data_IF_381847019280
#
_entry.id   IF_381847019280
#
_cell.length_a   1.000
_cell.length_b   1.000
_cell.length_c   1.000
_cell.angle_alpha   90.00
_cell.angle_beta   90.00
_cell.angle_gamma   90.00
#
_symmetry.space_group_name_H-M   'P 1'
#
loop_
_entity.id
_entity.type
_entity.pdbx_description
1 polymer ?
#
# COMPACT_ATOMS: atom_id res chain seq x y z
N UNK A 1 17.78 18.86 31.59
CA UNK A 1 18.28 18.90 33.43
C UNK A 1 19.05 20.11 33.40
N UNK A 2 20.54 20.48 32.87
CA UNK A 2 21.27 21.87 33.19
C UNK A 2 20.48 22.42 33.59
N UNK A 3 19.94 23.30 32.43
CA UNK A 3 18.77 24.38 32.45
C UNK A 3 17.51 24.32 33.77
N UNK A 4 17.41 23.64 34.77
CA UNK A 4 16.34 23.91 35.66
C UNK A 4 17.27 23.48 37.12
N UNK A 5 18.74 23.48 37.11
CA UNK A 5 19.36 23.88 38.28
C UNK A 5 19.67 22.74 39.17
N UNK A 6 19.26 21.65 38.30
CA UNK A 6 18.68 20.18 39.44
C UNK A 6 20.41 19.26 39.70
N UNK A 7 21.50 20.10 39.03
CA UNK A 7 23.05 19.89 39.02
C UNK A 7 23.87 20.67 39.13
N UNK A 8 24.10 20.57 41.01
CA UNK A 8 25.40 21.79 41.30
C UNK A 8 26.36 21.43 40.57
N UNK A 9 27.71 22.50 40.22
CA UNK A 9 28.59 22.64 39.88
C UNK A 9 28.99 22.36 38.29
N UNK A 10 28.36 22.54 37.79
CA UNK A 10 28.09 22.64 36.46
C UNK A 10 27.82 24.04 35.72
N UNK A 11 28.60 23.92 34.71
CA UNK A 11 29.06 25.47 34.52
C UNK A 11 27.94 25.56 33.09
N UNK A 12 26.90 26.67 33.24
CA UNK A 12 26.31 26.41 32.52
C UNK A 12 26.86 27.68 31.17
N UNK A 13 26.93 27.26 30.19
CA UNK A 13 27.43 28.21 29.10
C UNK A 13 26.26 28.26 28.21
N UNK A 14 25.07 29.20 28.56
CA UNK A 14 23.92 29.50 27.76
C UNK A 14 23.97 30.21 26.26
N UNK A 15 25.05 30.38 26.03
CA UNK A 15 25.35 31.09 24.41
C UNK A 15 25.81 30.09 23.33
N UNK A 16 26.04 29.00 24.22
CA UNK A 16 25.81 27.41 22.96
C UNK A 16 25.23 26.99 22.81
N UNK A 17 23.67 27.31 22.59
CA UNK A 17 22.68 25.93 21.57
C UNK A 17 23.39 24.80 20.91
N UNK A 18 23.60 23.87 21.76
CA UNK A 18 24.00 22.44 21.13
C UNK A 18 23.40 22.31 19.39
N UNK A 19 24.69 22.46 18.99
CA UNK A 19 24.63 22.34 17.08
C UNK A 19 23.21 21.05 16.86
N UNK A 20 22.07 21.09 16.45
CA UNK A 20 20.91 20.17 16.41
C UNK A 20 21.92 19.36 15.43
N UNK A 21 22.27 17.89 16.29
CA UNK A 21 23.01 16.36 15.08
C UNK A 21 21.92 16.13 14.22
N UNK A 22 22.33 16.06 13.07
CA UNK A 22 21.52 15.23 12.08
C UNK A 22 20.72 14.05 12.82
N UNK A 23 22.11 13.49 13.00
CA UNK A 23 22.18 11.95 13.55
C UNK A 23 21.01 11.86 14.57
N UNK A 24 20.85 12.80 15.33
CA UNK A 24 19.97 12.77 16.69
C UNK A 24 18.45 13.15 16.20
N UNK A 25 18.60 14.15 15.22
CA UNK A 25 17.25 14.51 14.57
C UNK A 25 16.87 13.15 14.31
N UNK A 26 17.30 12.44 13.04
CA UNK A 26 16.75 11.51 12.40
C UNK A 26 16.59 10.38 13.43
N UNK A 27 17.29 9.62 14.15
CA UNK A 27 17.19 9.41 15.07
C UNK A 27 15.76 9.11 15.63
N UNK A 28 15.33 9.89 16.24
CA UNK A 28 14.32 10.79 16.90
C UNK A 28 12.96 11.16 16.04
N UNK A 29 13.11 10.85 14.63
CA UNK A 29 11.47 11.19 13.94
C UNK A 29 11.02 10.47 14.30
N UNK A 30 9.95 10.62 14.75
CA UNK A 30 8.52 10.02 15.19
C UNK A 30 8.01 10.10 13.51
N UNK A 31 7.19 8.52 13.29
CA UNK A 31 6.39 8.39 11.66
C UNK A 31 5.18 9.38 12.06
N UNK A 32 5.21 10.49 10.71
CA UNK A 32 3.93 11.38 11.20
C UNK A 32 2.57 10.73 11.32
N UNK A 33 1.56 10.83 11.93
CA UNK A 33 0.37 10.89 12.22
C UNK A 33 -0.50 10.53 11.19
N UNK A 34 -0.86 9.10 10.60
CA UNK A 34 -1.64 8.83 9.55
C UNK A 34 -3.15 9.78 9.86
N UNK A 35 -3.66 10.38 8.72
CA UNK A 35 -4.76 11.04 8.91
C UNK A 35 -5.71 10.33 9.27
N UNK A 36 -7.23 10.69 10.22
CA UNK A 36 -8.02 9.13 10.07
C UNK A 36 -8.93 9.43 9.02
N UNK A 37 -9.04 11.01 8.35
CA UNK A 37 -9.64 10.98 7.08
C UNK A 37 -8.76 10.80 5.82
N UNK A 38 -9.23 10.51 4.76
CA UNK A 38 -8.66 9.92 3.44
C UNK A 38 -8.29 11.64 3.14
N UNK A 39 -7.40 11.54 2.59
CA UNK A 39 -6.78 12.48 1.31
C UNK A 39 -6.78 12.23 -0.09
N UNK A 40 -7.93 12.92 -0.35
CA UNK A 40 -8.33 12.19 -2.09
C UNK A 40 -9.63 12.00 -2.43
N UNK A 41 -9.51 12.01 -3.67
CA UNK A 41 -10.77 11.44 -3.99
C UNK A 41 -11.47 10.15 -4.31
N UNK A 42 -12.58 9.92 -3.85
CA UNK A 42 -12.72 8.73 -3.34
C UNK A 42 -13.26 8.70 -5.44
N UNK A 43 -13.23 6.64 -5.77
CA UNK A 43 -13.95 6.76 -6.89
C UNK A 43 -15.09 6.90 -6.34
N UNK A 44 -16.34 6.86 -7.74
CA UNK A 44 -17.86 7.53 -8.14
C UNK A 44 -18.50 6.16 -8.26
N UNK A 45 -17.87 5.41 -8.76
CA UNK A 45 -18.80 3.77 -9.02
C UNK A 45 -17.58 2.46 -9.13
N UNK A 46 -18.63 1.40 -8.89
CA UNK A 46 -18.14 0.16 -8.36
C UNK A 46 -17.08 0.02 -9.51
N UNK A 47 -15.72 -0.18 -9.61
CA UNK A 47 -14.89 -0.82 -10.63
C UNK A 47 -13.90 0.44 -11.32
N UNK A 48 -14.34 1.52 -10.94
CA UNK A 48 -13.52 2.87 -11.33
C UNK A 48 -12.09 2.74 -10.82
N UNK A 49 -11.83 2.46 -9.60
CA UNK A 49 -10.38 2.30 -8.70
C UNK A 49 -10.52 1.12 -7.74
N UNK A 50 -9.53 0.43 -8.22
CA UNK A 50 -9.24 -0.99 -7.10
C UNK A 50 -7.64 -1.46 -7.10
N UNK A 51 -7.62 -1.50 -5.52
CA UNK A 51 -6.53 -1.67 -4.91
C UNK A 51 -6.07 -3.14 -5.01
N UNK A 52 -4.57 -3.64 -5.24
CA UNK A 52 -4.23 -4.92 -5.21
C UNK A 52 -3.31 -5.05 -4.38
N UNK A 53 -3.59 -6.18 -3.55
CA UNK A 53 -2.40 -6.09 -3.12
C UNK A 53 -2.29 -7.98 -2.86
N UNK A 54 -0.45 -8.35 -2.67
CA UNK A 54 0.14 -9.91 -2.56
C UNK A 54 0.32 -9.82 -1.18
N UNK A 55 -0.68 -10.58 -0.73
CA UNK A 55 -0.26 -10.88 0.88
C UNK A 55 1.41 -12.19 0.65
N UNK A 56 1.74 -12.02 2.21
CA UNK A 56 2.37 -12.39 2.44
C UNK A 56 1.98 -14.49 2.20
N UNK A 57 2.88 -15.26 1.98
CA UNK A 57 2.81 -16.65 1.76
C UNK A 57 2.36 -16.97 3.48
N UNK A 58 0.93 -17.88 3.40
CA UNK A 58 0.05 -17.91 4.42
C UNK A 58 1.24 -19.38 6.02
N UNK A 59 0.59 -19.39 7.22
CA UNK A 59 2.14 -20.18 7.66
C UNK A 59 1.27 -21.73 7.55
N UNK A 60 -0.03 -21.89 7.25
CA UNK A 60 -0.42 -23.30 6.55
C UNK A 60 -0.89 -22.95 5.50
N UNK A 61 -0.39 -24.32 4.95
CA UNK A 61 -1.34 -24.43 3.27
C UNK A 61 -3.02 -24.63 3.12
N UNK A 62 -3.36 -23.70 2.25
CA UNK A 62 -4.67 -23.68 2.01
C UNK A 62 -4.90 -25.15 1.36
N UNK A 63 -6.26 -25.39 1.72
CA UNK A 63 -7.00 -26.62 0.10
C UNK A 63 -6.20 -26.37 -1.20
N UNK A 64 -6.06 -27.12 -1.38
CA UNK A 64 -5.63 -27.57 -2.75
C UNK A 64 -4.27 -26.69 -3.17
N UNK A 65 -3.00 -27.01 -2.20
CA UNK A 65 -1.97 -26.08 -1.93
C UNK A 65 -1.47 -24.48 -2.43
N UNK A 66 -2.83 -24.13 -1.72
CA UNK A 66 -2.47 -22.45 -2.09
C UNK A 66 -1.75 -21.73 -0.71
N UNK A 67 -1.18 -21.30 -1.35
CA UNK A 67 0.19 -20.48 0.03
C UNK A 67 -0.09 -18.94 0.02
N UNK A 68 -0.66 -17.72 -1.04
CA UNK A 68 -0.84 -16.80 -0.61
C UNK A 68 -2.17 -16.41 -1.29
N UNK A 69 -2.37 -15.18 -0.95
CA UNK A 69 -3.23 -14.42 -1.26
C UNK A 69 -3.29 -13.36 -2.02
N UNK A 70 -4.17 -13.01 -3.11
CA UNK A 70 -4.22 -11.50 -3.53
C UNK A 70 -5.80 -10.96 -3.41
N UNK A 71 -5.32 -9.80 -2.15
CA UNK A 71 -6.84 -9.01 -2.28
C UNK A 71 -7.02 -7.89 -3.10
N UNK A 72 -8.00 -7.74 -3.58
CA UNK A 72 -8.62 -6.66 -4.69
C UNK A 72 -9.85 -6.16 -3.90
N UNK A 73 -9.43 -4.84 -3.53
CA UNK A 73 -10.26 -3.81 -3.12
C UNK A 73 -11.02 -3.25 -3.94
N UNK A 74 -12.47 -2.82 -4.25
CA UNK A 74 -12.80 -1.70 -4.50
C UNK A 74 -13.06 -0.34 -4.24
N UNK A 75 -12.47 0.83 -4.23
CA UNK A 75 -12.86 2.08 -3.72
C UNK A 75 -13.52 2.26 -3.56
N UNK A 76 -14.76 1.81 -4.25
CA UNK A 76 -15.96 2.73 -4.27
C UNK A 76 -17.21 2.39 -2.92
N UNK A 77 -17.00 0.88 -3.15
CA UNK A 77 -17.90 -0.20 -2.17
C UNK A 77 -17.19 -0.54 -1.05
N UNK A 78 -15.68 -0.42 -1.05
CA UNK A 78 -15.19 -1.76 -0.36
C UNK A 78 -15.44 -2.77 -0.24
N UNK A 79 -15.69 -3.53 -0.97
CA UNK A 79 -15.62 -4.64 -0.72
C UNK A 79 -14.41 -5.46 -1.55
N UNK A 80 -13.92 -6.49 -1.10
CA UNK A 80 -12.83 -7.33 -0.99
C UNK A 80 -13.13 -8.43 -1.92
N UNK A 81 -12.36 -9.01 -3.09
CA UNK A 81 -11.83 -10.30 -3.55
C UNK A 81 -10.65 -10.64 -2.81
N UNK A 82 -10.77 -11.71 -1.77
CA UNK A 82 -9.50 -12.48 -1.53
C UNK A 82 -9.16 -13.90 -2.85
N UNK A 83 -8.64 -14.20 -3.44
CA UNK A 83 -8.21 -14.89 -4.90
C UNK A 83 -6.67 -15.57 -4.15
N UNK A 84 -6.99 -16.74 -3.57
CA UNK A 84 -5.66 -18.04 -3.46
C UNK A 84 -5.21 -18.18 -4.62
N UNK A 85 -4.10 -18.21 -4.11
CA UNK A 85 -2.45 -18.18 -5.15
C UNK A 85 -1.68 -19.08 -5.03
N UNK A 86 -1.42 -20.42 -5.40
CA UNK A 86 -0.23 -21.12 -5.51
C UNK A 86 1.32 -21.00 -5.50
N UNK A 87 1.28 -19.97 -6.23
CA UNK A 87 2.67 -18.95 -5.83
C UNK A 87 2.09 -17.35 -6.80
N UNK A 88 3.30 -16.41 -6.34
CA UNK A 88 3.09 -14.92 -6.92
C UNK A 88 3.23 -15.15 -7.73
N UNK A 89 4.14 -16.23 -9.18
CA UNK A 89 3.94 -15.83 -10.34
C UNK A 89 2.92 -16.14 -11.04
N UNK A 90 1.42 -16.73 -10.42
CA UNK A 90 -0.09 -17.12 -11.42
C UNK A 90 -0.69 -15.50 -10.91
N UNK A 91 -0.08 -14.74 -9.93
CA UNK A 91 -0.95 -13.52 -9.61
C UNK A 91 -1.80 -13.34 -11.08
N UNK A 92 -0.47 -13.08 -12.10
CA UNK A 92 -1.37 -12.04 -13.29
C UNK A 92 -2.42 -13.05 -13.96
N UNK A 93 -1.96 -13.94 -14.02
CA UNK A 93 -3.29 -15.17 -14.75
C UNK A 93 -4.78 -15.37 -13.91
N UNK A 94 -4.46 -14.57 -12.52
CA UNK A 94 -5.31 -15.10 -11.50
C UNK A 94 -6.23 -13.56 -11.62
N UNK A 95 -5.75 -12.27 -11.88
CA UNK A 95 -6.15 -11.22 -12.36
C UNK A 95 -6.92 -11.27 -13.10
N UNK A 96 -6.55 -11.46 -14.74
CA UNK A 96 -7.12 -11.82 -15.87
C UNK A 96 -8.44 -12.38 -15.92
N UNK A 97 -8.41 -13.54 -15.08
CA UNK A 97 -9.62 -14.14 -14.98
C UNK A 97 -10.59 -13.71 -14.21
N UNK A 98 -10.23 -12.70 -12.95
CA UNK A 98 -10.76 -12.15 -12.23
C UNK A 98 -11.84 -11.05 -12.75
N UNK A 99 -10.33 -10.43 -13.50
CA UNK A 99 -10.88 -9.18 -15.01
C UNK A 99 -12.72 -9.70 -15.48
N UNK A 100 -12.05 -10.32 -15.68
CA UNK A 100 -13.28 -10.97 -17.13
C UNK A 100 -14.61 -10.81 -16.31
N UNK A 101 -14.80 -11.93 -14.81
CA UNK A 101 -15.47 -12.55 -14.47
C UNK A 101 -16.55 -10.95 -13.76
N UNK A 102 -15.00 -10.18 -13.41
CA UNK A 102 -16.20 -8.99 -12.36
C UNK A 102 -16.92 -7.81 -13.56
N UNK A 103 -15.98 -7.25 -14.16
CA UNK A 103 -16.81 -6.51 -15.54
C UNK A 103 -17.94 -7.41 -15.96
N UNK A 104 -18.16 -8.74 -16.28
CA UNK A 104 -19.01 -9.53 -16.57
C UNK A 104 -20.50 -9.64 -15.89
N UNK A 105 -20.29 -9.89 -14.40
CA UNK A 105 -20.72 -9.41 -13.21
C UNK A 105 -21.66 -8.06 -12.67
N UNK A 106 -21.29 -7.21 -12.97
CA UNK A 106 -21.39 -5.71 -12.87
C UNK A 106 -21.52 -5.35 -14.18
N UNK A 107 -20.94 -5.23 -15.17
CA UNK A 107 -21.77 -4.70 -16.24
C UNK A 107 -20.66 -3.36 -16.43
N UNK A 108 -19.77 -2.86 -15.47
CA UNK A 108 -18.68 -1.60 -15.02
C UNK A 108 -17.59 -2.14 -15.57
N UNK A 109 -16.81 -0.98 -16.33
CA UNK A 109 -15.52 -1.39 -17.16
C UNK A 109 -14.30 -0.85 -15.50
N UNK A 110 -13.21 -1.96 -15.71
CA UNK A 110 -12.29 -1.16 -14.74
C UNK A 110 -11.66 -0.77 -15.20
N UNK A 111 -11.66 0.87 -14.82
CA UNK A 111 -10.47 1.89 -15.07
C UNK A 111 -9.36 2.08 -14.73
N UNK A 112 -8.88 2.12 -13.37
CA UNK A 112 -7.71 2.00 -12.42
C UNK A 112 -7.25 1.02 -11.54
N UNK A 113 -6.00 0.17 -11.76
CA UNK A 113 -5.32 -0.46 -10.70
C UNK A 113 -4.27 0.28 -10.27
N UNK A 114 -4.55 0.23 -8.39
CA UNK A 114 -3.35 0.62 -7.90
C UNK A 114 -2.93 -0.49 -7.56
N UNK A 115 -1.24 -0.66 -7.51
CA UNK A 115 -0.46 -1.53 -7.06
C UNK A 115 0.41 -1.24 -6.28
N UNK A 116 1.23 -1.97 -4.99
CA UNK A 116 2.54 -1.62 -5.08
C UNK A 116 3.96 -2.12 -5.49
N UNK A 117 4.70 -1.70 -5.50
CA UNK A 117 6.39 -1.24 -6.53
C UNK A 117 6.88 -2.80 -6.43
N UNK A 118 5.60 -3.52 -6.06
CA UNK A 118 6.14 -5.62 -6.02
C UNK A 118 5.42 -6.17 -7.22
N UNK A 119 5.47 -7.45 -7.23
CA UNK A 119 5.85 -8.53 -8.43
C UNK A 119 4.72 -8.35 -9.34
N UNK A 120 3.88 -7.37 -9.08
CA UNK A 120 2.41 -6.88 -10.11
C UNK A 120 3.20 -6.13 -11.12
N UNK A 121 3.94 -5.62 -10.79
CA UNK A 121 4.78 -4.48 -11.90
C UNK A 121 5.80 -5.28 -12.67
N UNK A 122 5.08 -6.02 -13.97
CA UNK A 122 5.83 -6.38 -14.78
C UNK A 122 5.40 -5.93 -16.34
N UNK A 123 6.41 -6.01 -17.36
CA UNK A 123 6.18 -5.58 -18.58
C UNK A 123 4.22 -6.57 -19.39
N UNK A 124 4.63 -7.47 -18.81
CA UNK A 124 3.30 -8.37 -19.17
C UNK A 124 2.54 -7.70 -18.20
N UNK A 125 2.02 -6.93 -16.93
CA UNK A 125 1.07 -6.18 -16.45
C UNK A 125 0.98 -5.02 -17.59
N UNK A 126 1.81 -4.06 -17.78
CA UNK A 126 1.38 -3.03 -18.44
C UNK A 126 0.92 -3.09 -19.65
N UNK A 127 1.18 -4.35 -20.49
CA UNK A 127 0.63 -4.41 -21.76
C UNK A 127 -0.49 -4.73 -21.85
N UNK A 128 -0.61 -6.03 -20.48
CA UNK A 128 -1.96 -6.14 -20.60
C UNK A 128 -3.27 -4.82 -20.19
N UNK A 129 -2.71 -4.21 -19.11
CA UNK A 129 -3.53 -2.77 -19.06
C UNK A 129 -3.47 -1.79 -20.29
N UNK A 130 -2.23 -1.93 -20.70
CA UNK A 130 -2.97 -1.05 -21.91
C UNK A 130 -3.96 -1.56 -22.79
N UNK A 131 -3.65 -2.78 -23.15
CA UNK A 131 -4.33 -3.79 -24.29
C UNK A 131 -5.89 -3.52 -23.20
N UNK A 132 -6.32 -3.14 -22.13
CA UNK A 132 -7.74 -2.81 -21.63
C UNK A 132 -7.98 -1.52 -21.52
N UNK A 133 -7.18 -0.43 -21.52
CA UNK A 133 -7.58 0.44 -21.35
C UNK A 133 -7.58 1.15 -19.78
N UNK A 134 -7.03 0.03 -19.29
CA UNK A 134 -7.10 0.29 -17.57
C UNK A 134 -5.21 1.18 -17.32
N UNK A 135 -5.72 2.41 -16.42
CA UNK A 135 -4.66 2.88 -15.87
C UNK A 135 -4.22 1.88 -14.68
N UNK A 136 -2.64 1.46 -14.44
CA UNK A 136 -1.81 1.47 -13.69
C UNK A 136 -0.92 2.00 -13.19
N UNK A 137 -1.58 2.58 -11.99
CA UNK A 137 -0.53 3.52 -10.79
C UNK A 137 -0.21 2.78 -9.78
N UNK A 138 1.46 3.21 -9.30
CA UNK A 138 1.68 2.99 -7.89
C UNK A 138 1.90 3.34 -7.20
N UNK A 139 1.63 2.89 -5.71
CA UNK A 139 1.63 3.43 -4.68
C UNK A 139 3.37 4.00 -4.09
N UNK A 140 3.33 5.25 -3.77
CA UNK A 140 5.23 5.99 -3.44
C UNK A 140 5.56 4.91 -2.15
N UNK A 141 6.71 4.32 -2.64
CA UNK A 141 7.46 3.27 -1.54
C UNK A 141 7.52 4.42 -0.22
N UNK A 142 7.53 3.66 0.81
CA UNK A 142 7.06 3.97 2.46
C UNK A 142 5.61 4.91 2.47
N UNK A 143 4.66 4.63 1.76
CA UNK A 143 3.80 5.41 1.63
C UNK A 143 2.35 4.67 2.28
N UNK A 144 2.72 3.58 3.05
CA UNK A 144 1.54 2.39 3.71
C UNK A 144 0.25 3.60 3.40
N UNK A 145 0.42 4.74 4.19
CA UNK A 145 -0.97 5.18 3.90
C UNK A 145 -1.96 5.28 2.83
N UNK A 146 -0.89 5.51 1.45
CA UNK A 146 -2.14 5.14 0.22
C UNK A 146 -2.37 4.04 -0.07
N UNK A 147 -1.73 2.92 0.61
CA UNK A 147 -2.90 1.73 0.30
C UNK A 147 -3.69 1.08 1.26
N UNK A 148 -3.99 2.32 2.47
CA UNK A 148 -4.19 1.65 3.54
C UNK A 148 -5.68 0.98 3.82
N UNK A 149 -6.44 0.94 2.68
CA UNK A 149 -7.39 0.10 2.57
C UNK A 149 -7.02 -1.29 2.20
N UNK A 150 -5.79 -1.39 1.38
CA UNK A 150 -5.09 -2.91 1.04
C UNK A 150 -4.77 -3.42 2.31
N UNK A 151 -4.67 -2.51 3.51
CA UNK A 151 -3.22 -3.25 4.66
C UNK A 151 -4.70 -3.28 5.58
#
# INVERSE_FOLDING_TARGET
MACQGAIKGMPINLSSAPAACDHCILGKQTRSHVPKMREGCQATKQLEQVFIDLCRPMPCVLKYGHLYSMNVIDDFSSYVWSLPLKSKSKAINVLHTWHHAVENQSGNKLKIIVTDNGKLVSKTTTAWCALHGIDHQLTVPHMSAQNGQAE
#
